data_IF_374946884685
#
_entry.id   IF_374946884685
#
_cell.length_a   1.000
_cell.length_b   1.000
_cell.length_c   1.000
_cell.angle_alpha   90.00
_cell.angle_beta   90.00
_cell.angle_gamma   90.00
#
_symmetry.space_group_name_H-M   'P 1'
#
loop_
_entity.id
_entity.type
_entity.pdbx_description
1 polymer ?
#
# COMPACT_ATOMS: atom_id res chain seq x y z
N UNK A 1 26.64 15.42 -2.17
CA UNK A 1 25.45 15.86 -1.13
C UNK A 1 25.90 15.83 0.61
N UNK A 2 26.73 15.03 0.84
CA UNK A 2 27.17 14.83 2.44
C UNK A 2 27.22 15.82 3.41
N UNK A 3 27.75 17.02 2.84
CA UNK A 3 28.73 18.29 3.12
C UNK A 3 27.57 19.20 3.78
N UNK A 4 26.53 19.30 3.10
CA UNK A 4 25.53 20.44 3.52
C UNK A 4 24.29 19.31 4.54
N UNK A 5 24.29 18.32 4.38
CA UNK A 5 23.22 16.74 5.00
C UNK A 5 23.27 16.82 6.50
N UNK A 6 24.59 16.32 6.52
CA UNK A 6 25.29 16.36 8.43
C UNK A 6 24.92 17.57 9.03
N UNK A 7 25.15 18.71 8.85
CA UNK A 7 25.03 20.15 9.50
C UNK A 7 23.53 20.16 9.63
N UNK A 8 22.87 20.00 8.66
CA UNK A 8 21.43 20.41 8.52
C UNK A 8 20.78 19.14 9.47
N UNK A 9 21.13 17.31 9.51
CA UNK A 9 20.64 17.18 10.42
C UNK A 9 20.86 17.06 12.04
N UNK A 10 22.29 17.74 12.41
CA UNK A 10 22.57 17.94 13.18
C UNK A 10 21.18 19.41 14.25
N UNK A 11 20.91 20.45 12.97
CA UNK A 11 20.20 21.65 13.00
C UNK A 11 18.27 21.40 13.65
N UNK A 12 18.08 19.80 12.93
CA UNK A 12 17.20 19.23 13.51
C UNK A 12 16.86 18.26 14.45
N UNK A 13 17.58 18.26 14.90
CA UNK A 13 18.18 17.25 16.46
C UNK A 13 17.67 15.90 15.63
N UNK A 14 17.60 15.68 14.48
CA UNK A 14 17.54 14.12 14.23
C UNK A 14 18.51 13.47 14.15
N UNK A 15 18.90 12.20 14.82
CA UNK A 15 20.09 11.05 14.68
C UNK A 15 20.28 10.93 13.00
N UNK A 16 21.66 10.57 13.00
CA UNK A 16 22.30 10.41 11.58
C UNK A 16 21.59 9.45 10.71
N UNK A 17 20.86 10.05 9.89
CA UNK A 17 20.72 9.28 8.62
C UNK A 17 21.38 9.42 7.68
N UNK A 18 21.57 8.48 6.53
CA UNK A 18 21.41 8.77 5.35
C UNK A 18 20.57 9.07 4.30
N UNK A 19 21.25 9.91 3.42
CA UNK A 19 20.39 10.52 2.40
C UNK A 19 19.21 10.45 1.84
N UNK A 20 19.48 8.87 1.31
CA UNK A 20 19.16 7.66 0.42
C UNK A 20 17.61 7.58 1.69
N UNK A 21 17.67 7.41 2.88
CA UNK A 21 16.22 7.23 3.72
C UNK A 21 15.57 7.84 3.40
N UNK A 22 15.49 9.49 2.96
CA UNK A 22 14.72 10.12 2.69
C UNK A 22 13.64 9.75 1.47
N UNK A 23 14.36 8.97 0.95
CA UNK A 23 13.61 8.37 -0.52
C UNK A 23 13.08 7.42 0.11
N UNK A 24 12.85 5.98 1.12
CA UNK A 24 12.62 5.21 1.84
C UNK A 24 11.38 5.75 2.71
N UNK A 25 11.56 6.84 3.37
CA UNK A 25 10.76 7.88 4.24
C UNK A 25 9.39 8.02 3.29
N UNK A 26 9.31 8.69 2.09
CA UNK A 26 8.87 9.23 1.09
C UNK A 26 8.23 7.90 0.68
N UNK A 27 8.74 7.19 -0.10
CA UNK A 27 8.16 5.63 -0.34
C UNK A 27 6.93 5.05 0.56
N UNK A 28 7.92 4.76 1.56
CA UNK A 28 6.56 4.21 3.05
C UNK A 28 5.43 5.00 2.90
N UNK A 29 5.62 6.23 3.10
CA UNK A 29 4.51 6.97 3.32
C UNK A 29 3.22 6.89 2.40
N UNK A 30 3.82 6.98 1.28
CA UNK A 30 2.78 6.83 -0.41
C UNK A 30 2.27 5.40 -0.50
N UNK A 31 2.88 4.22 0.05
CA UNK A 31 2.31 3.28 -0.07
C UNK A 31 1.59 2.68 1.05
N UNK A 32 1.53 3.44 2.50
CA UNK A 32 0.56 3.21 3.40
C UNK A 32 -0.58 3.89 3.21
N UNK A 33 -0.58 5.40 2.42
CA UNK A 33 -1.19 6.17 2.03
C UNK A 33 -1.95 5.23 1.00
N UNK A 34 -1.64 3.98 0.49
CA UNK A 34 -2.54 3.59 -0.91
C UNK A 34 -2.24 4.41 -2.40
N UNK A 35 -1.22 4.83 -2.20
CA UNK A 35 -0.53 5.08 -3.73
C UNK A 35 -0.29 4.22 -4.50
N UNK A 36 -0.74 4.46 -5.92
CA UNK A 36 -0.58 4.06 -7.30
C UNK A 36 1.37 3.83 -7.36
N UNK A 37 1.49 2.81 -6.99
CA UNK A 37 2.94 2.22 -7.26
C UNK A 37 4.09 2.64 -8.59
N UNK A 38 3.54 2.69 -9.60
CA UNK A 38 3.66 3.48 -10.75
C UNK A 38 3.80 5.04 -10.65
N UNK A 39 2.98 5.87 -9.92
CA UNK A 39 3.11 6.94 -9.82
C UNK A 39 4.09 7.24 -8.78
N UNK A 40 4.49 6.28 -7.75
CA UNK A 40 5.44 6.56 -6.59
C UNK A 40 6.86 6.50 -7.38
N UNK A 41 6.87 5.34 -8.30
CA UNK A 41 8.01 4.98 -9.29
C UNK A 41 8.87 6.03 -9.73
N UNK A 42 7.53 6.42 -10.57
CA UNK A 42 7.82 8.01 -11.22
C UNK A 42 8.41 9.49 -10.99
N UNK A 43 7.75 9.61 -9.81
CA UNK A 43 8.11 10.61 -8.33
C UNK A 43 9.18 10.49 -7.93
N UNK A 44 10.00 9.53 -7.91
CA UNK A 44 11.23 9.07 -7.50
C UNK A 44 12.15 8.86 -8.79
N UNK A 45 11.55 8.83 -10.13
CA UNK A 45 12.71 9.09 -10.90
C UNK A 45 13.42 7.65 -11.09
N UNK A 46 12.79 6.34 -10.93
CA UNK A 46 12.92 5.06 -11.15
C UNK A 46 12.91 5.01 -12.57
N UNK A 47 14.12 4.37 -13.18
CA UNK A 47 13.65 3.73 -14.57
C UNK A 47 12.94 2.49 -14.57
N UNK A 48 12.97 1.45 -13.57
CA UNK A 48 12.00 0.33 -13.55
C UNK A 48 11.00 0.38 -12.67
N UNK A 49 9.75 0.08 -12.75
CA UNK A 49 9.22 -0.63 -11.30
C UNK A 49 9.09 -1.52 -10.79
N UNK A 50 10.10 -2.51 -11.24
CA UNK A 50 10.74 -3.75 -10.99
C UNK A 50 11.85 -3.36 -9.64
N UNK A 51 12.31 -1.86 -9.51
CA UNK A 51 13.33 -1.29 -8.56
C UNK A 51 12.28 -1.22 -7.55
N UNK A 52 10.90 -0.71 -7.67
CA UNK A 52 10.01 -0.36 -6.87
C UNK A 52 9.77 -1.41 -5.61
N UNK A 53 8.96 -2.22 -6.48
CA UNK A 53 8.73 -3.82 -6.17
C UNK A 53 9.74 -4.34 -4.96
N UNK A 54 11.09 -5.05 -5.86
CA UNK A 54 12.08 -5.13 -4.79
C UNK A 54 12.16 -4.65 -3.55
N UNK A 55 12.27 -3.14 -3.88
CA UNK A 55 12.54 -2.43 -2.10
C UNK A 55 11.40 -2.28 -1.84
N UNK A 56 10.34 -1.93 -2.04
CA UNK A 56 9.07 -1.78 -1.19
C UNK A 56 8.14 -2.73 -1.05
N UNK A 57 7.79 -4.10 -1.77
CA UNK A 57 6.79 -5.01 -2.06
C UNK A 57 6.50 -5.37 -0.89
N UNK A 58 7.05 -5.75 0.14
CA UNK A 58 6.95 -5.95 1.34
C UNK A 58 6.21 -4.93 2.40
N UNK A 59 5.89 -3.38 1.95
CA UNK A 59 4.91 -2.43 2.88
C UNK A 59 4.14 -2.12 2.04
N UNK A 60 3.59 -3.25 1.06
CA UNK A 60 2.37 -3.17 0.22
C UNK A 60 1.30 -4.51 0.54
N UNK A 61 0.07 -3.79 1.09
CA UNK A 61 -1.20 -4.81 1.06
C UNK A 61 -1.60 -5.48 0.45
N UNK A 62 -0.86 -6.98 0.67
CA UNK A 62 -1.26 -7.91 -0.35
C UNK A 62 -3.03 -8.20 -0.39
N UNK A 63 -3.64 -8.15 0.84
CA UNK A 63 -4.86 -8.16 0.86
C UNK A 63 -5.67 -6.91 0.62
N UNK A 64 -6.37 -6.81 0.30
CA UNK A 64 -7.12 -5.36 -0.23
C UNK A 64 -8.68 -5.77 -0.21
N UNK A 65 -9.57 -5.79 1.01
CA UNK A 65 -10.87 -6.04 1.16
C UNK A 65 -11.92 -5.22 0.39
N UNK A 66 -12.06 -3.47 0.48
CA UNK A 66 -12.41 -2.51 0.12
C UNK A 66 -11.95 -2.88 -1.40
N UNK A 67 -11.09 -3.42 -1.78
CA UNK A 67 -11.16 -3.60 -3.61
C UNK A 67 -12.09 -4.89 -3.65
N UNK A 68 -11.80 -5.31 -2.98
CA UNK A 68 -13.20 -7.08 -3.12
C UNK A 68 -14.25 -6.68 -2.92
N UNK A 69 -15.09 -5.95 -1.65
CA UNK A 69 -16.22 -5.44 -1.73
C UNK A 69 -16.61 -4.43 -3.05
N UNK A 70 -15.36 -3.37 -3.34
CA UNK A 70 -15.84 -2.68 -4.57
C UNK A 70 -16.22 -3.54 -6.27
N UNK A 71 -15.27 -4.89 -6.38
CA UNK A 71 -15.62 -5.58 -7.47
C UNK A 71 -16.96 -6.19 -7.25
N UNK A 72 -17.24 -6.94 -6.20
CA UNK A 72 -18.38 -7.71 -5.76
C UNK A 72 -19.55 -6.13 -6.31
N UNK A 73 -19.23 -4.80 -5.92
CA UNK A 73 -20.56 -3.75 -6.16
C UNK A 73 -20.71 -3.87 -7.31
N UNK A 74 -19.49 -3.91 -8.15
CA UNK A 74 -19.62 -3.34 -9.58
C UNK A 74 -19.87 -4.43 -10.09
N UNK A 75 -19.51 -5.98 -9.92
CA UNK A 75 -20.25 -7.11 -10.99
C UNK A 75 -21.84 -7.32 -10.84
N UNK A 76 -22.04 -7.25 -9.05
CA UNK A 76 -23.64 -7.64 -9.15
C UNK A 76 -24.43 -6.85 -8.61
N UNK A 77 -24.17 -5.58 -9.00
CA UNK A 77 -24.99 -4.28 -8.09
C UNK A 77 -24.69 -3.90 -6.87
N UNK A 78 -25.81 -3.49 -6.36
CA UNK A 78 -26.27 -3.29 -4.79
C UNK A 78 -26.90 -4.35 -4.03
N UNK A 79 -27.19 -5.05 -5.19
CA UNK A 79 -28.34 -6.23 -5.01
C UNK A 79 -27.40 -7.20 -4.53
N UNK A 80 -26.18 -7.56 -4.63
CA UNK A 80 -25.14 -9.07 -4.57
C UNK A 80 -24.95 -9.27 -3.43
N UNK A 81 -24.97 -8.18 -2.29
CA UNK A 81 -24.71 -8.12 -0.64
C UNK A 81 -26.12 -8.96 -0.19
N UNK A 82 -27.17 -8.91 -1.14
CA UNK A 82 -28.26 -10.18 -0.47
C UNK A 82 -27.99 -11.45 -0.58
N UNK A 83 -27.22 -11.70 -1.66
CA UNK A 83 -26.87 -13.37 -2.14
C UNK A 83 -26.35 -13.67 -1.03
N UNK A 84 -24.21 -13.45 -0.43
CA UNK A 84 -24.14 -13.91 0.40
C UNK A 84 -24.25 -14.12 1.73
N UNK A 85 -25.23 -13.29 1.86
CA UNK A 85 -25.75 -13.29 3.35
C UNK A 85 -27.04 -14.04 3.46
N UNK A 86 -28.26 -14.92 2.99
CA UNK A 86 -28.85 -16.24 2.28
C UNK A 86 -28.28 -17.45 2.58
N UNK A 87 -26.97 -17.77 2.96
CA UNK A 87 -26.66 -19.10 3.34
C UNK A 87 -26.36 -19.57 4.69
N UNK A 88 -27.78 -19.06 4.89
CA UNK A 88 -27.39 -19.45 6.53
C UNK A 88 -29.46 -20.23 6.94
N UNK A 89 -29.46 -20.82 6.21
CA UNK A 89 -30.23 -21.98 6.77
C UNK A 89 -30.45 -23.58 6.49
N UNK A 90 -30.06 -24.31 6.58
CA UNK A 90 -30.66 -25.49 5.71
C UNK A 90 -29.71 -26.87 6.52
N UNK A 91 -28.99 -27.01 7.04
CA UNK A 91 -28.56 -28.71 7.96
C UNK A 91 -29.89 -28.92 8.92
N UNK A 92 -31.43 -29.31 8.50
CA UNK A 92 -31.96 -29.94 9.18
C UNK A 92 -31.50 -31.31 9.82
N UNK A 93 -31.36 -31.42 11.31
CA UNK A 93 -31.37 -33.09 11.43
C UNK A 93 -31.99 -33.87 10.77
N UNK A 94 -31.31 -34.92 10.65
CA UNK A 94 -31.76 -36.21 9.64
C UNK A 94 -31.09 -37.34 10.79
N UNK A 95 -31.44 -38.03 12.03
CA UNK A 95 -31.66 -39.38 12.36
C UNK A 95 -30.46 -39.53 13.29
#
# INVERSE_FOLDING_TARGET
>A
MRRKFEPALKRAEIERIRFHDLRHTYASIQIELGENPKYIQHQMGHSSIKIMFDTYGHLMKTVNREAANRLGDAIFGSDGSKMVATNKKGVADIG
#
